data_IF_944234132135
#
_entry.id   IF_944234132135
#
_cell.length_a   1.000
_cell.length_b   1.000
_cell.length_c   1.000
_cell.angle_alpha   90.00
_cell.angle_beta   90.00
_cell.angle_gamma   90.00
#
_symmetry.space_group_name_H-M   'P 1'
#
loop_
_entity.id
_entity.type
_entity.pdbx_description
1 polymer ?
#
# COMPACT_ATOMS: atom_id res chain seq x y z
N UNK A 1 -8.33 -2.90 39.63
CA UNK A 1 -7.28 -1.57 39.93
C UNK A 1 -7.38 -0.41 39.40
N UNK A 2 -8.65 0.34 38.82
CA UNK A 2 -8.46 1.45 38.11
C UNK A 2 -7.79 2.60 38.95
N UNK A 3 -6.82 2.74 38.44
CA UNK A 3 -5.93 3.79 38.80
C UNK A 3 -6.19 5.05 37.71
N UNK A 4 -7.36 6.31 38.19
CA UNK A 4 -7.71 7.00 37.58
C UNK A 4 -6.01 8.18 36.76
N UNK A 5 -6.07 8.11 35.84
CA UNK A 5 -4.84 8.77 35.36
C UNK A 5 -4.26 10.11 36.07
N UNK A 6 -3.01 10.22 36.38
CA UNK A 6 -2.80 11.17 37.02
C UNK A 6 -3.12 12.41 36.46
N UNK A 7 -2.70 13.98 36.88
CA UNK A 7 -3.03 15.17 36.00
C UNK A 7 -1.85 15.12 35.05
N UNK A 8 -0.18 14.58 35.43
CA UNK A 8 0.57 14.77 34.69
C UNK A 8 0.40 13.94 33.40
N UNK A 9 0.45 12.94 33.81
CA UNK A 9 -0.23 11.61 32.84
C UNK A 9 -0.84 11.65 31.30
N UNK A 10 -2.04 12.69 32.25
CA UNK A 10 -3.08 12.98 31.19
C UNK A 10 -2.07 14.46 30.47
N UNK A 11 -1.68 15.71 30.61
CA UNK A 11 -0.85 16.83 30.48
C UNK A 11 0.16 16.07 29.30
N UNK A 12 1.29 15.03 29.75
CA UNK A 12 1.88 14.32 28.97
C UNK A 12 1.08 13.67 27.25
N UNK A 13 -0.31 12.86 27.68
CA UNK A 13 -0.65 12.33 27.16
C UNK A 13 -1.31 13.26 26.12
N UNK A 14 -1.64 14.42 26.51
CA UNK A 14 -1.98 15.75 25.24
C UNK A 14 -0.99 15.97 24.47
N UNK A 15 0.66 16.51 25.47
CA UNK A 15 1.57 16.73 24.57
C UNK A 15 2.18 15.74 23.67
N UNK A 16 1.74 14.96 23.67
CA UNK A 16 2.20 13.61 22.76
C UNK A 16 1.51 13.71 21.45
N UNK A 17 0.05 13.93 21.80
CA UNK A 17 -1.03 14.04 21.09
C UNK A 17 -0.57 15.39 20.40
N UNK A 18 -0.43 16.32 20.70
CA UNK A 18 -0.50 17.55 19.98
C UNK A 18 0.60 17.81 18.94
N UNK A 19 2.11 17.16 19.35
CA UNK A 19 3.47 16.74 18.94
C UNK A 19 2.71 16.08 17.55
N UNK A 20 2.18 15.04 17.72
CA UNK A 20 1.95 13.99 16.51
C UNK A 20 0.94 14.63 15.44
N UNK A 21 0.13 15.08 15.82
CA UNK A 21 -0.89 15.76 14.57
C UNK A 21 -0.38 17.48 14.51
N UNK A 22 0.44 18.03 15.39
CA UNK A 22 0.71 19.39 14.52
C UNK A 22 1.30 18.88 13.45
N UNK A 23 2.33 18.34 12.72
CA UNK A 23 2.52 18.29 11.36
C UNK A 23 1.06 18.60 10.46
N UNK A 24 0.23 17.56 10.53
CA UNK A 24 -0.86 17.66 10.21
C UNK A 24 -1.66 18.88 10.24
N UNK A 25 -2.01 19.76 11.50
CA UNK A 25 -2.58 20.80 11.43
C UNK A 25 -2.34 21.73 10.59
N UNK A 26 -0.68 22.08 10.64
CA UNK A 26 0.07 22.88 9.53
C UNK A 26 -0.30 22.35 8.50
N UNK A 27 -0.07 20.99 7.58
CA UNK A 27 -0.55 21.22 6.54
C UNK A 27 -2.07 21.28 5.69
N UNK A 28 -3.22 21.15 7.27
CA UNK A 28 -4.23 21.64 6.58
C UNK A 28 -4.58 22.82 6.05
N UNK A 29 -3.69 24.08 7.19
CA UNK A 29 -3.58 24.99 7.13
C UNK A 29 -3.69 25.77 5.99
N UNK A 30 -2.22 25.07 5.46
CA UNK A 30 -1.12 25.76 4.05
C UNK A 30 -1.89 24.97 3.34
N UNK A 31 -2.40 24.32 2.87
CA UNK A 31 -3.52 23.57 2.11
C UNK A 31 -4.63 25.05 1.19
N UNK A 32 -4.44 26.25 2.28
CA UNK A 32 -5.80 27.28 1.64
C UNK A 32 -4.72 28.39 1.70
N UNK A 33 -3.22 28.01 1.74
CA UNK A 33 -1.88 29.04 1.38
C UNK A 33 -2.47 29.02 -0.38
N UNK A 34 -2.66 30.74 -0.82
CA UNK A 34 -2.55 30.85 -2.21
C UNK A 34 -1.00 30.90 -2.89
N UNK A 35 0.50 30.32 -2.04
CA UNK A 35 1.47 30.32 -2.30
C UNK A 35 1.67 29.05 -2.79
N UNK A 36 2.70 28.69 -3.60
CA UNK A 36 3.01 27.39 -4.13
C UNK A 36 4.43 26.82 -2.94
N UNK A 37 4.84 27.84 -2.28
CA UNK A 37 5.95 27.88 -0.92
C UNK A 37 5.31 27.57 0.12
N UNK A 38 5.32 26.23 0.93
CA UNK A 38 5.26 26.15 2.55
C UNK A 38 5.49 26.85 3.43
N UNK A 39 6.61 27.30 2.77
CA UNK A 39 7.57 28.51 4.41
C UNK A 39 6.78 30.03 3.91
N UNK A 40 5.89 30.57 3.03
CA UNK A 40 5.51 31.80 2.87
C UNK A 40 4.08 32.08 3.31
N UNK A 41 3.36 32.64 3.95
CA UNK A 41 1.50 32.38 4.32
C UNK A 41 1.41 34.00 3.39
N UNK A 42 0.97 33.69 1.86
CA UNK A 42 0.30 34.95 0.90
C UNK A 42 -0.85 35.20 0.76
N UNK A 43 -1.80 34.85 1.61
CA UNK A 43 -3.46 34.62 1.88
C UNK A 43 -3.86 33.54 1.77
N UNK A 44 -5.51 33.62 1.71
CA UNK A 44 -6.59 32.43 1.72
C UNK A 44 -6.97 32.57 0.32
N UNK A 45 -6.84 30.98 -0.31
CA UNK A 45 -7.37 30.73 -1.52
C UNK A 45 -7.78 29.10 -1.29
N UNK A 46 -9.19 28.69 -2.00
CA UNK A 46 -9.68 27.79 -2.71
C UNK A 46 -9.29 27.19 -3.73
N UNK A 47 -8.38 27.86 -5.14
CA UNK A 47 -8.22 27.87 -6.00
C UNK A 47 -7.42 26.35 -6.46
N UNK A 48 -6.83 25.75 -5.52
CA UNK A 48 -6.17 24.38 -5.10
C UNK A 48 -7.20 23.52 -5.27
N UNK A 49 -8.26 23.25 -4.79
CA UNK A 49 -9.10 22.49 -4.41
C UNK A 49 -10.28 22.55 -6.29
N UNK A 50 -10.34 23.80 -6.32
CA UNK A 50 -10.83 24.10 -7.89
C UNK A 50 -10.34 23.10 -8.81
N UNK A 51 -8.86 23.73 -8.61
CA UNK A 51 -8.09 22.63 -9.67
C UNK A 51 -7.98 21.66 -9.74
N UNK A 52 -7.81 20.85 -8.21
CA UNK A 52 -7.64 19.43 -8.31
C UNK A 52 -8.99 18.48 -8.21
N UNK A 53 -10.06 18.95 -8.55
CA UNK A 53 -11.35 18.56 -8.98
C UNK A 53 -11.22 18.83 -10.34
N UNK A 54 -10.74 19.39 -11.38
CA UNK A 54 -10.88 19.17 -12.75
C UNK A 54 -9.26 18.84 -13.48
N UNK A 55 -8.50 18.33 -12.38
CA UNK A 55 -7.46 17.62 -13.19
C UNK A 55 -7.60 16.03 -13.43
N UNK A 56 -7.61 16.01 -14.36
CA UNK A 56 -7.87 14.09 -14.91
C UNK A 56 -6.97 13.58 -14.02
N UNK A 57 -6.29 14.02 -14.54
CA UNK A 57 -4.43 13.23 -13.79
C UNK A 57 -4.62 12.15 -12.76
N UNK A 58 -5.04 13.62 -11.40
CA UNK A 58 -5.26 13.45 -10.05
C UNK A 58 -6.02 12.55 -9.91
N UNK A 59 -7.93 12.86 -10.46
CA UNK A 59 -8.79 12.14 -10.57
C UNK A 59 -9.00 10.77 -11.01
N UNK A 60 -8.04 10.43 -12.21
CA UNK A 60 -7.95 9.27 -12.10
C UNK A 60 -6.75 8.04 -11.44
N UNK A 61 -5.70 9.48 -10.89
CA UNK A 61 -4.98 8.21 -9.87
C UNK A 61 -5.82 8.18 -8.63
N UNK A 62 -6.30 9.22 -8.37
CA UNK A 62 -7.51 8.75 -6.79
C UNK A 62 -8.60 7.57 -7.12
N UNK A 63 -9.31 7.34 -8.37
CA UNK A 63 -10.15 6.75 -8.91
C UNK A 63 -9.28 4.80 -8.61
N UNK A 64 -8.19 4.59 -9.50
CA UNK A 64 -7.27 3.87 -9.46
C UNK A 64 -6.95 3.35 -7.87
N UNK A 65 -6.60 3.91 -7.19
CA UNK A 65 -6.31 4.16 -5.62
C UNK A 65 -7.17 3.27 -4.91
N UNK A 66 -8.43 3.52 -4.80
CA UNK A 66 -9.68 3.22 -4.48
C UNK A 66 -10.32 2.19 -4.93
N UNK A 67 -10.02 1.67 -6.00
CA UNK A 67 -10.31 0.68 -6.98
C UNK A 67 -9.19 -0.10 -6.40
N UNK A 68 -8.18 -0.38 -6.45
CA UNK A 68 -7.00 -1.44 -5.67
C UNK A 68 -7.11 -1.42 -4.29
N UNK A 69 -7.56 0.31 -3.69
CA UNK A 69 -7.72 -0.17 -2.21
C UNK A 69 -8.67 -1.43 -1.55
N UNK A 70 -9.43 -0.96 -2.39
CA UNK A 70 -11.65 -2.02 -2.12
C UNK A 70 -10.52 -3.11 -2.43
N UNK A 71 -10.31 -3.42 -3.87
CA UNK A 71 -10.44 -4.64 -4.32
C UNK A 71 -9.05 -5.43 -3.76
N UNK A 72 -8.52 -4.99 -3.50
CA UNK A 72 -7.05 -5.71 -2.21
C UNK A 72 -7.55 -6.10 -1.38
N UNK A 73 -8.40 -4.85 -0.35
CA UNK A 73 -9.03 -5.62 0.85
C UNK A 73 -9.55 -6.50 0.69
N UNK A 74 -11.10 -6.74 -0.18
CA UNK A 74 -11.93 -7.69 -0.56
C UNK A 74 -10.94 -9.33 -0.63
N UNK A 75 -10.21 -8.82 -1.73
CA UNK A 75 -9.38 -10.31 -1.76
C UNK A 75 -8.30 -10.45 -0.55
N UNK A 76 -7.72 -9.71 -0.24
CA UNK A 76 -7.03 -9.68 1.03
C UNK A 76 -7.57 -10.92 2.15
N UNK A 77 -9.06 -9.98 2.75
CA UNK A 77 -9.64 -10.68 3.55
C UNK A 77 -10.41 -12.32 3.46
N UNK A 78 -10.71 -12.33 1.99
CA UNK A 78 -11.48 -13.39 1.96
C UNK A 78 -10.09 -14.73 1.82
N UNK A 79 -9.24 -14.70 1.18
CA UNK A 79 -7.60 -15.58 1.15
C UNK A 79 -7.29 -15.51 2.36
N UNK A 80 -7.13 -14.65 3.31
CA UNK A 80 -6.64 -14.46 4.42
C UNK A 80 -7.14 -15.36 5.11
N UNK A 81 -8.53 -15.03 5.27
CA UNK A 81 -9.54 -16.38 5.92
C UNK A 81 -8.82 -17.63 5.80
N UNK A 82 -9.21 -17.83 4.62
CA UNK A 82 -9.21 -19.22 3.85
C UNK A 82 -7.43 -19.34 4.34
N UNK A 83 -6.24 -19.03 4.28
CA UNK A 83 -5.29 -19.43 5.24
C UNK A 83 -5.05 -19.33 6.40
N UNK A 84 -5.71 -18.56 7.06
CA UNK A 84 -6.09 -18.69 9.05
C UNK A 84 -6.91 -20.13 8.79
N UNK A 85 -7.76 -20.37 8.53
CA UNK A 85 -8.53 -21.64 8.82
C UNK A 85 -7.39 -23.29 8.14
N UNK A 86 -6.84 -22.89 6.68
CA UNK A 86 -5.90 -23.67 6.49
C UNK A 86 -4.68 -24.05 7.11
N UNK A 87 -4.12 -22.44 8.49
CA UNK A 87 -3.11 -23.01 9.26
C UNK A 87 -3.55 -23.39 10.59
N UNK A 88 -4.70 -23.53 11.06
CA UNK A 88 -5.26 -23.79 12.31
C UNK A 88 -5.38 -25.35 12.00
N UNK A 89 -5.83 -26.34 10.75
CA UNK A 89 -5.94 -27.47 10.34
C UNK A 89 -4.34 -28.06 10.23
N UNK A 90 -3.30 -27.50 9.92
CA UNK A 90 -1.93 -27.72 9.60
C UNK A 90 -1.31 -28.78 10.43
N UNK A 91 -0.56 -29.49 10.34
CA UNK A 91 0.61 -30.27 11.41
C UNK A 91 1.59 -29.10 11.93
N UNK A 92 1.53 -29.05 13.28
CA UNK A 92 2.84 -27.94 13.57
C UNK A 92 4.20 -27.67 13.24
N UNK A 93 4.86 -28.03 12.76
CA UNK A 93 6.02 -28.77 11.73
C UNK A 93 5.76 -27.74 10.46
N UNK A 94 4.62 -28.00 9.83
CA UNK A 94 4.39 -27.21 8.59
C UNK A 94 3.86 -25.59 9.15
N UNK A 95 3.00 -25.72 9.94
CA UNK A 95 2.73 -24.05 10.51
C UNK A 95 3.80 -23.80 10.82
N UNK A 96 4.66 -23.47 11.41
CA UNK A 96 5.64 -22.56 12.11
C UNK A 96 6.37 -21.87 11.37
N UNK A 97 6.90 -22.92 10.16
CA UNK A 97 8.06 -22.02 8.99
C UNK A 97 6.99 -21.23 8.18
N UNK A 98 6.04 -21.55 8.10
CA UNK A 98 4.62 -20.94 7.15
C UNK A 98 4.10 -19.71 7.84
N UNK A 99 3.93 -19.28 9.01
CA UNK A 99 3.55 -18.56 9.81
C UNK A 99 4.79 -16.99 10.10
N UNK A 100 5.77 -18.11 10.07
CA UNK A 100 7.13 -17.15 10.07
C UNK A 100 7.64 -16.37 8.74
N UNK A 101 7.05 -17.30 7.61
CA UNK A 101 7.14 -16.43 6.39
C UNK A 101 6.20 -15.72 5.72
N UNK A 102 4.86 -15.44 6.44
CA UNK A 102 3.75 -14.77 6.29
C UNK A 102 3.94 -13.62 7.20
N UNK A 103 4.80 -13.72 8.33
CA UNK A 103 5.22 -12.37 9.36
C UNK A 103 6.22 -12.19 8.71
N UNK A 104 6.79 -12.19 7.81
CA UNK A 104 8.68 -11.18 6.81
C UNK A 104 7.49 -9.43 6.44
N UNK A 105 6.58 -9.41 5.80
CA UNK A 105 6.13 -8.66 5.10
C UNK A 105 5.74 -7.77 6.74
N UNK A 106 5.36 -7.63 7.54
CA UNK A 106 5.41 -7.31 8.88
C UNK A 106 6.26 -6.10 9.65
N UNK A 107 7.13 -7.02 9.19
CA UNK A 107 8.74 -6.53 10.18
C UNK A 107 9.45 -5.61 9.17
N UNK A 108 9.28 -5.74 7.44
CA UNK A 108 10.27 -5.00 6.84
C UNK A 108 9.48 -3.42 6.99
N UNK A 109 10.23 -3.00 6.58
CA UNK A 109 9.29 -1.78 5.92
C UNK A 109 8.96 -1.58 4.81
N UNK A 110 7.71 -0.83 4.53
CA UNK A 110 7.10 -1.20 3.44
C UNK A 110 7.84 -0.93 2.30
N UNK A 111 8.68 0.25 2.31
CA UNK A 111 9.46 0.43 1.08
C UNK A 111 10.11 -0.55 0.91
N UNK A 112 10.87 -0.99 1.20
CA UNK A 112 11.77 -2.41 0.75
C UNK A 112 10.97 -3.61 0.49
N UNK A 113 9.90 -3.66 0.72
CA UNK A 113 9.05 -4.73 0.26
C UNK A 113 8.47 -4.60 -1.10
N UNK A 114 7.71 -2.77 -1.06
CA UNK A 114 7.36 -2.42 -2.37
C UNK A 114 8.58 -2.65 -3.44
N UNK A 115 9.78 -1.99 -3.65
CA UNK A 115 10.74 -2.34 -4.32
C UNK A 115 11.01 -3.63 -5.02
N UNK A 116 11.03 -4.03 -4.17
CA UNK A 116 11.27 -5.59 -4.25
C UNK A 116 10.45 -6.29 -5.07
N UNK A 117 9.19 -5.98 -4.59
CA UNK A 117 8.04 -6.35 -5.41
C UNK A 117 8.11 -6.06 -6.84
N UNK A 118 8.27 -4.78 -7.29
CA UNK A 118 8.38 -4.10 -8.70
C UNK A 118 9.74 -4.60 -9.01
N UNK A 119 11.32 -4.72 -8.48
CA UNK A 119 12.39 -5.85 -9.17
C UNK A 119 11.22 -6.79 -9.19
N UNK A 120 11.50 -7.83 -9.14
CA UNK A 120 10.40 -9.39 -9.25
C UNK A 120 9.51 -9.23 -10.00
N UNK A 121 8.74 -8.17 -10.05
CA UNK A 121 7.99 -8.26 -11.52
C UNK A 121 8.31 -7.74 -12.49
N UNK A 122 9.57 -6.89 -12.58
CA UNK A 122 10.17 -6.65 -14.11
C UNK A 122 11.06 -8.04 -14.60
N UNK A 123 11.78 -8.56 -12.73
CA UNK A 123 12.72 -10.04 -13.76
C UNK A 123 11.94 -10.71 -14.08
N UNK A 124 10.38 -11.20 -13.64
CA UNK A 124 9.56 -11.99 -14.05
C UNK A 124 9.02 -11.84 -15.30
N UNK A 125 8.58 -10.76 -15.78
CA UNK A 125 8.23 -10.35 -17.07
C UNK A 125 9.59 -10.41 -17.91
N UNK A 126 11.13 -10.16 -17.79
CA UNK A 126 11.72 -10.14 -18.65
C UNK A 126 12.09 -12.04 -19.00
N UNK A 127 12.04 -12.39 -18.01
CA UNK A 127 12.01 -14.19 -18.31
C UNK A 127 10.60 -14.56 -19.03
N UNK A 128 9.75 -13.73 -18.67
CA UNK A 128 8.21 -13.96 -19.31
C UNK A 128 8.65 -13.89 -20.48
N UNK A 129 9.06 -13.51 -21.34
CA UNK A 129 9.45 -12.63 -22.51
C UNK A 129 10.10 -13.32 -23.20
N UNK A 130 11.37 -13.87 -22.90
CA UNK A 130 12.20 -14.71 -23.37
C UNK A 130 11.85 -16.52 -22.89
N UNK A 131 10.84 -16.65 -22.67
CA UNK A 131 9.83 -17.99 -22.42
C UNK A 131 8.69 -18.03 -23.78
N UNK A 132 8.11 -16.71 -23.83
CA UNK A 132 7.05 -16.58 -24.50
C UNK A 132 7.67 -16.58 -26.04
N UNK A 133 8.94 -16.13 -26.17
CA UNK A 133 9.46 -15.68 -27.67
C UNK A 133 9.62 -17.31 -28.12
N UNK A 134 10.54 -17.98 -27.01
CA UNK A 134 11.18 -19.56 -26.96
C UNK A 134 9.88 -20.48 -27.65
N UNK A 135 8.82 -20.39 -26.93
CA UNK A 135 7.46 -21.22 -26.82
C UNK A 135 6.93 -20.62 -28.28
N UNK A 136 7.21 -19.19 -28.60
CA UNK A 136 6.10 -19.07 -30.14
C UNK A 136 6.86 -19.20 -31.44
N UNK A 137 8.36 -19.53 -31.31
CA UNK A 137 9.20 -19.84 -32.28
C UNK A 137 8.92 -21.59 -32.50
N UNK A 138 9.04 -22.01 -31.43
CA UNK A 138 8.80 -23.60 -31.28
C UNK A 138 7.55 -24.50 -31.67
N UNK A 139 6.82 -23.78 -31.06
CA UNK A 139 5.35 -23.72 -31.19
C UNK A 139 4.59 -23.25 -32.16
N UNK A 140 4.80 -22.45 -32.52
CA UNK A 140 3.87 -21.30 -33.26
C UNK A 140 2.55 -20.83 -32.54
N UNK A 141 2.75 -20.54 -31.16
CA UNK A 141 1.88 -20.21 -30.43
C UNK A 141 2.11 -18.99 -30.72
N UNK A 142 0.99 -17.57 -30.04
CA UNK A 142 1.12 -16.69 -30.00
C UNK A 142 0.98 -15.98 -28.62
N UNK A 143 1.99 -16.27 -27.84
CA UNK A 143 1.55 -15.74 -26.37
C UNK A 143 2.28 -14.36 -26.29
N UNK A 144 1.70 -13.45 -25.44
CA UNK A 144 2.18 -12.09 -25.57
C UNK A 144 3.58 -11.91 -24.91
N UNK A 145 4.58 -11.69 -25.50
CA UNK A 145 5.61 -11.65 -25.47
C UNK A 145 6.70 -10.64 -24.07
N UNK A 146 5.23 -9.43 -24.35
CA UNK A 146 5.61 -8.39 -23.37
C UNK A 146 4.19 -8.04 -22.19
N UNK A 147 4.80 -8.01 -21.00
CA UNK A 147 4.15 -7.74 -20.22
C UNK A 147 4.61 -6.67 -19.23
N UNK A 148 3.29 -5.80 -19.05
CA UNK A 148 3.69 -4.86 -18.25
C UNK A 148 3.51 -3.96 -16.81
N UNK A 149 3.84 -3.98 -16.15
CA UNK A 149 3.65 -3.01 -15.02
C UNK A 149 2.28 -2.09 -15.27
N UNK A 150 1.23 -2.87 -14.00
CA UNK A 150 0.01 -1.42 -14.59
C UNK A 150 -0.89 -2.31 -13.22
N UNK A 151 -2.17 -2.22 -13.06
CA UNK A 151 -3.25 -2.30 -12.43
C UNK A 151 -3.05 -3.38 -11.54
N UNK A 152 -3.15 -4.24 -12.44
CA UNK A 152 -2.82 -5.55 -12.03
C UNK A 152 -1.68 -5.91 -11.43
N UNK A 153 -0.55 -5.52 -11.21
CA UNK A 153 1.08 -5.89 -10.34
C UNK A 153 0.65 -4.88 -9.49
N UNK A 154 0.20 -3.72 -9.38
CA UNK A 154 -0.63 -2.92 -8.29
C UNK A 154 -1.06 -3.90 -7.04
N UNK A 155 -2.57 -4.47 -7.87
CA UNK A 155 -3.55 -4.96 -6.92
C UNK A 155 -2.37 -6.21 -6.52
N UNK A 156 -1.99 -7.28 -6.79
CA UNK A 156 -0.67 -8.03 -6.43
C UNK A 156 -0.38 -7.61 -5.37
N UNK A 157 0.47 -6.70 -5.49
CA UNK A 157 1.25 -6.07 -4.34
C UNK A 157 0.81 -6.01 -3.22
N UNK A 158 -0.50 -5.10 -3.50
CA UNK A 158 -1.15 -4.68 -2.35
C UNK A 158 -2.28 -5.87 -1.57
N UNK A 159 -2.34 -6.87 -2.22
CA UNK A 159 -3.11 -8.46 -1.40
C UNK A 159 -1.97 -8.76 -0.78
N UNK A 160 -0.47 -8.99 -1.41
CA UNK A 160 0.60 -9.55 -0.93
C UNK A 160 0.90 -8.86 0.51
N UNK A 161 0.49 -7.26 0.84
CA UNK A 161 0.65 -7.04 2.06
C UNK A 161 -0.11 -6.80 3.01
N UNK A 162 -1.53 -7.22 2.16
CA UNK A 162 -2.64 -7.10 2.80
C UNK A 162 -2.63 -8.23 3.95
N UNK A 163 -2.43 -9.41 3.06
CA UNK A 163 -2.49 -11.04 3.55
C UNK A 163 -2.32 -11.14 5.25
N UNK A 164 -1.20 -10.85 5.50
CA UNK A 164 -0.37 -11.05 6.50
C UNK A 164 -1.32 -10.25 7.99
N UNK A 165 -1.83 -8.88 7.51
CA UNK A 165 -3.05 -8.70 8.56
C UNK A 165 -4.12 -8.60 9.04
N UNK A 166 -4.53 -10.09 8.03
CA UNK A 166 -5.70 -10.80 8.16
C UNK A 166 -6.23 -11.83 9.25
#
# INVERSE_FOLDING_TARGET
MNRKPSLFSRLMTGLIFLFLYAPIFVLIIFSFNNSKSRSVWAGFTLDWYDKLFHDQMILDALYTTLAVSVLAAVIATVAGTFAAIGFYNMKKRWRTPLMTVNNIPMVNAEIVTGVSLCLFFVAFFNLWGDFSHWVNGAFGLQLPEQLYLGFGTMLIAHITFNIPYV
#
